data_IF_441766134226
#
_entry.id   IF_441766134226
#
_cell.length_a   1.000
_cell.length_b   1.000
_cell.length_c   1.000
_cell.angle_alpha   90.00
_cell.angle_beta   90.00
_cell.angle_gamma   90.00
#
_symmetry.space_group_name_H-M   'P 1'
#
loop_
_entity.id
_entity.type
_entity.pdbx_description
1 polymer ?
#
# COMPACT_ATOMS: atom_id res chain seq x y z
N UNK A 1 18.39 -9.75 -9.58
CA UNK A 1 18.36 -10.03 -8.28
C UNK A 1 17.92 -11.34 -8.17
N UNK A 2 19.02 -12.05 -7.09
CA UNK A 2 18.63 -13.40 -7.13
C UNK A 2 17.65 -13.59 -5.74
N UNK A 3 16.96 -14.84 -5.84
CA UNK A 3 15.82 -14.82 -4.66
C UNK A 3 16.57 -15.25 -3.54
N UNK A 4 17.22 -15.09 -2.75
CA UNK A 4 18.26 -14.87 -1.62
C UNK A 4 18.54 -13.57 -1.17
N UNK A 5 18.83 -13.06 -2.14
CA UNK A 5 18.89 -11.50 -2.42
C UNK A 5 17.65 -10.81 -2.03
N UNK A 6 16.58 -11.06 -2.96
CA UNK A 6 15.18 -10.51 -2.75
C UNK A 6 14.52 -10.74 -1.63
N UNK A 7 14.79 -12.32 -1.34
CA UNK A 7 14.14 -12.16 0.42
C UNK A 7 14.85 -10.89 1.08
N UNK A 8 16.17 -10.83 0.92
CA UNK A 8 16.97 -10.04 2.11
C UNK A 8 16.80 -8.97 1.63
N UNK A 9 15.96 -8.64 1.03
CA UNK A 9 15.81 -6.79 0.50
C UNK A 9 14.20 -7.20 1.36
N UNK A 10 13.81 -8.17 1.11
CA UNK A 10 12.28 -8.12 2.04
C UNK A 10 12.26 -8.37 3.49
N UNK A 11 13.21 -9.25 4.17
CA UNK A 11 13.56 -9.00 5.43
C UNK A 11 13.82 -7.29 6.14
N UNK A 12 14.57 -6.91 5.00
CA UNK A 12 15.09 -5.42 5.35
C UNK A 12 13.99 -4.32 5.32
N UNK A 13 13.04 -4.54 4.42
CA UNK A 13 11.70 -4.19 4.19
C UNK A 13 10.76 -4.34 5.61
N UNK A 14 10.41 -5.43 5.72
CA UNK A 14 9.62 -5.80 7.07
C UNK A 14 10.50 -5.21 8.45
N UNK A 15 11.58 -5.09 8.62
CA UNK A 15 12.45 -5.01 10.04
C UNK A 15 12.21 -3.21 9.49
N UNK A 16 11.93 -2.39 8.44
CA UNK A 16 11.67 -1.20 8.26
C UNK A 16 10.37 -0.29 8.85
N UNK A 17 9.39 -1.61 9.10
CA UNK A 17 8.29 -1.32 9.98
C UNK A 17 8.04 -1.54 11.31
N UNK A 18 8.47 -0.21 12.25
CA UNK A 18 8.96 -0.12 13.40
C UNK A 18 8.07 1.04 13.58
N UNK A 19 7.43 0.82 14.77
CA UNK A 19 6.89 1.82 15.26
C UNK A 19 7.64 2.99 16.04
N UNK A 20 8.92 2.88 16.57
CA UNK A 20 9.58 3.60 16.54
C UNK A 20 9.95 4.38 15.71
N UNK A 21 10.44 4.22 14.28
CA UNK A 21 10.80 4.85 13.31
C UNK A 21 10.33 4.96 12.12
N UNK A 22 9.22 5.80 12.05
CA UNK A 22 8.22 6.10 11.17
C UNK A 22 8.79 6.02 9.67
N UNK A 23 8.16 4.63 8.80
CA UNK A 23 7.92 4.04 8.00
C UNK A 23 7.28 5.41 6.48
N UNK A 24 7.74 6.53 5.79
CA UNK A 24 6.90 6.99 5.18
C UNK A 24 7.31 6.16 3.30
N UNK A 25 6.09 5.66 2.68
CA UNK A 25 6.00 5.67 1.85
C UNK A 25 5.52 6.12 0.64
N UNK A 26 6.35 6.71 -0.30
CA UNK A 26 5.65 7.58 -1.65
C UNK A 26 5.32 6.76 -2.65
N UNK A 27 3.61 6.96 -3.11
CA UNK A 27 3.47 6.21 -3.89
C UNK A 27 3.63 6.76 -5.51
N UNK A 28 4.80 5.31 -6.29
CA UNK A 28 4.97 5.76 -7.67
C UNK A 28 3.28 5.53 -8.64
N UNK A 29 3.51 6.02 -9.66
CA UNK A 29 2.14 5.44 -10.60
C UNK A 29 2.83 5.22 -12.35
N UNK A 30 4.31 5.68 -12.02
CA UNK A 30 5.23 4.72 -13.39
C UNK A 30 6.66 4.80 -13.11
N UNK A 31 6.85 4.69 -13.94
CA UNK A 31 8.89 4.46 -14.15
C UNK A 31 9.27 5.55 -13.71
N UNK A 32 8.58 6.72 -13.81
CA UNK A 32 9.62 8.44 -13.73
C UNK A 32 9.46 8.57 -12.87
N UNK A 33 8.29 8.33 -11.63
CA UNK A 33 7.87 8.56 -10.62
C UNK A 33 8.55 7.87 -9.58
N UNK A 34 8.55 6.62 -9.98
CA UNK A 34 9.45 5.52 -9.31
C UNK A 34 10.88 6.27 -9.37
N UNK A 35 11.72 6.42 -10.38
CA UNK A 35 12.86 6.74 -10.05
C UNK A 35 13.22 7.95 -9.94
N UNK A 36 11.98 9.03 -9.35
CA UNK A 36 12.66 10.01 -8.88
C UNK A 36 12.06 9.82 -7.78
N UNK A 37 11.36 8.57 -6.59
CA UNK A 37 11.31 8.33 -5.49
C UNK A 37 12.82 7.89 -5.05
N UNK A 38 13.01 7.13 -5.99
CA UNK A 38 14.70 5.89 -5.88
C UNK A 38 15.56 6.88 -6.20
N UNK A 39 15.69 8.33 -6.62
CA UNK A 39 16.66 9.12 -6.45
C UNK A 39 16.68 9.88 -5.16
N UNK A 40 15.62 10.34 -4.21
CA UNK A 40 15.91 10.69 -3.05
C UNK A 40 16.26 9.61 -1.93
N UNK A 41 17.86 10.55 -1.44
CA UNK A 41 18.62 9.66 -0.43
C UNK A 41 17.83 9.45 0.79
N UNK A 42 16.20 9.85 1.16
CA UNK A 42 15.43 9.94 2.86
C UNK A 42 14.31 9.02 2.33
N UNK A 43 13.96 8.35 0.99
CA UNK A 43 13.24 7.62 0.67
C UNK A 43 13.52 6.28 1.24
N UNK A 44 12.97 5.40 2.27
CA UNK A 44 13.63 3.87 2.21
C UNK A 44 12.61 3.03 1.35
N UNK A 45 11.73 3.29 0.88
CA UNK A 45 11.03 2.45 0.02
C UNK A 45 10.10 2.94 -1.15
N UNK A 46 9.98 1.94 -2.19
CA UNK A 46 8.81 2.49 -3.15
C UNK A 46 7.49 1.79 -2.99
N UNK A 47 6.74 2.26 -2.96
CA UNK A 47 4.78 1.69 -2.82
C UNK A 47 4.63 2.39 -4.75
N UNK A 48 3.76 1.19 -4.69
CA UNK A 48 2.58 2.10 -6.01
C UNK A 48 1.18 2.41 -5.39
N UNK A 49 0.29 2.92 -6.09
CA UNK A 49 -1.22 2.82 -5.93
C UNK A 49 -1.85 2.49 -6.82
N UNK A 50 -2.77 1.65 -6.67
CA UNK A 50 -3.58 1.22 -7.72
C UNK A 50 -4.64 2.37 -8.72
N UNK A 51 -5.04 2.95 -7.95
CA UNK A 51 -5.77 4.57 -8.69
C UNK A 51 -4.87 5.09 -9.17
N UNK A 52 -3.82 5.59 -9.40
CA UNK A 52 -3.02 6.32 -9.86
C UNK A 52 -2.12 5.22 -11.17
N UNK A 53 -2.35 4.15 -10.76
CA UNK A 53 -1.69 3.38 -12.24
C UNK A 53 -2.91 3.04 -13.03
N UNK A 54 -4.08 3.09 -12.47
CA UNK A 54 -5.78 2.75 -13.15
C UNK A 54 -5.87 4.13 -14.09
N UNK A 55 -5.42 5.05 -13.61
CA UNK A 55 -5.48 6.19 -14.31
C UNK A 55 -4.68 6.55 -15.93
N UNK A 56 -3.16 6.07 -14.90
CA UNK A 56 -2.20 6.30 -16.11
C UNK A 56 -2.54 4.96 -17.63
N UNK A 57 -3.14 4.06 -16.62
CA UNK A 57 -3.54 3.52 -17.91
C UNK A 57 -4.96 3.53 -18.85
N UNK A 58 -5.51 4.36 -18.52
CA UNK A 58 -6.24 4.64 -18.85
C UNK A 58 -8.20 4.33 -18.55
N UNK A 59 -7.72 3.87 -17.53
CA UNK A 59 -9.15 2.90 -16.83
C UNK A 59 -9.38 3.34 -14.97
N UNK A 60 -10.62 3.50 -14.81
CA UNK A 60 -11.25 3.75 -13.30
C UNK A 60 -10.44 2.31 -12.22
N UNK A 61 -9.95 2.75 -11.16
CA UNK A 61 -9.53 2.16 -10.49
C UNK A 61 -10.13 0.93 -10.20
N UNK A 62 -11.88 0.79 -10.34
CA UNK A 62 -12.51 -0.20 -10.41
C UNK A 62 -12.55 -1.44 -10.96
N UNK A 63 -12.05 -0.64 -12.04
CA UNK A 63 -11.97 -1.46 -13.79
C UNK A 63 -10.44 -2.00 -13.61
N UNK A 64 -10.00 -1.47 -13.00
CA UNK A 64 -8.39 -2.47 -13.28
C UNK A 64 -7.93 -3.38 -13.26
N UNK A 65 -7.72 -4.02 -14.07
CA UNK A 65 -7.96 -5.39 -14.24
C UNK A 65 -6.10 -6.02 -13.56
N UNK A 66 -6.09 -7.13 -13.37
CA UNK A 66 -4.65 -7.84 -13.01
C UNK A 66 -3.69 -7.25 -14.06
N UNK A 67 -3.93 -7.50 -14.98
CA UNK A 67 -2.94 -7.69 -16.05
C UNK A 67 -2.43 -6.25 -16.81
N UNK A 68 -3.50 -5.53 -16.47
CA UNK A 68 -3.32 -3.72 -16.51
C UNK A 68 -2.88 -3.18 -15.26
N UNK A 69 -2.64 -4.01 -13.80
CA UNK A 69 -2.08 -3.60 -12.79
C UNK A 69 -0.47 -4.19 -12.86
N UNK A 70 -0.22 -5.43 -13.49
CA UNK A 70 0.88 -5.59 -13.88
C UNK A 70 1.56 -5.52 -14.84
N UNK A 71 0.98 -4.86 -16.03
CA UNK A 71 1.71 -3.83 -16.77
C UNK A 71 2.17 -2.34 -16.17
N UNK A 72 1.51 -2.16 -15.54
CA UNK A 72 1.54 -0.89 -14.90
C UNK A 72 2.71 -0.97 -13.87
N UNK A 73 2.94 -1.74 -12.98
CA UNK A 73 3.87 -2.10 -12.20
C UNK A 73 5.30 -2.66 -12.62
N UNK A 74 5.49 -2.81 -14.02
CA UNK A 74 6.24 -3.38 -14.05
C UNK A 74 7.39 -2.50 -14.51
N UNK A 75 7.18 -1.33 -14.70
CA UNK A 75 7.50 0.15 -14.92
C UNK A 75 8.39 0.37 -13.60
N UNK A 76 7.40 0.07 -12.27
CA UNK A 76 7.83 1.07 -11.09
C UNK A 76 8.81 0.07 -10.27
N UNK A 77 8.29 -1.23 -10.63
CA UNK A 77 9.47 -2.47 -10.26
C UNK A 77 10.73 -1.99 -10.89
N UNK A 78 10.87 -2.41 -11.96
CA UNK A 78 12.17 -1.98 -12.69
C UNK A 78 12.83 -0.71 -12.27
N UNK A 79 12.17 0.18 -12.39
CA UNK A 79 12.87 1.48 -11.88
C UNK A 79 13.62 1.30 -10.34
N UNK A 80 12.72 0.89 -9.76
CA UNK A 80 13.18 0.51 -8.01
C UNK A 80 14.38 -0.57 -8.41
N UNK A 81 14.57 -1.49 -8.54
CA UNK A 81 15.27 -2.11 -8.75
C UNK A 81 16.71 -2.10 -9.54
N UNK A 82 16.73 -1.72 -9.94
CA UNK A 82 17.74 -0.39 -11.09
C UNK A 82 18.16 0.68 -10.57
N UNK A 83 17.69 0.98 -9.15
CA UNK A 83 18.14 1.86 -8.70
C UNK A 83 19.67 1.86 -7.73
N UNK A 84 20.40 2.54 -7.10
CA UNK A 84 21.62 3.08 -6.42
C UNK A 84 20.84 4.07 -5.01
N UNK A 85 21.29 3.50 -3.96
CA UNK A 85 20.92 2.14 -4.12
C UNK A 85 19.67 1.46 -3.91
N UNK A 86 19.61 -0.07 -3.82
CA UNK A 86 18.38 -0.54 -4.19
C UNK A 86 17.33 -0.30 -2.93
N UNK A 87 16.50 -0.26 -3.36
CA UNK A 87 14.82 0.13 -2.46
C UNK A 87 13.75 -0.81 -2.47
N UNK A 88 13.73 -1.34 -1.39
CA UNK A 88 12.23 -2.44 -1.29
C UNK A 88 11.30 -1.60 -2.18
N UNK A 89 10.45 -2.31 -3.23
CA UNK A 89 9.30 -2.06 -3.75
C UNK A 89 7.85 -3.17 -3.26
N UNK A 90 6.69 -2.09 -2.89
CA UNK A 90 5.59 -2.87 -2.43
C UNK A 90 4.46 -2.52 -3.91
N UNK A 91 3.44 -3.48 -3.98
CA UNK A 91 2.91 -3.35 -5.09
C UNK A 91 1.70 -3.37 -4.43
N UNK A 92 0.66 -2.69 -4.67
CA UNK A 92 -1.05 -2.55 -4.33
C UNK A 92 -1.74 -3.36 -5.44
N UNK A 93 -2.10 -4.45 -4.38
CA UNK A 93 -3.12 -5.57 -5.29
C UNK A 93 -4.45 -5.33 -5.34
N UNK A 94 -5.12 -3.89 -5.00
CA UNK A 94 -6.19 -3.66 -4.35
C UNK A 94 -6.65 -5.21 -3.44
N UNK A 95 -8.06 -5.71 -4.03
CA UNK A 95 -8.41 -7.09 -3.02
C UNK A 95 -8.20 -8.41 -3.36
N UNK A 96 -7.11 -8.17 -4.10
CA UNK A 96 -5.73 -9.29 -4.94
C UNK A 96 -6.42 -9.91 -6.21
N UNK A 97 -7.62 -9.49 -6.41
CA UNK A 97 -7.97 -9.79 -7.58
C UNK A 97 -8.73 -11.27 -7.78
N UNK A 98 -9.61 -11.11 -6.45
CA UNK A 98 -10.31 -12.36 -5.90
C UNK A 98 -9.72 -14.04 -6.07
N UNK A 99 -9.72 -14.57 -7.02
CA UNK A 99 -9.25 -16.05 -6.87
C UNK A 99 -7.89 -16.08 -8.11
N UNK A 100 -7.41 -14.59 -8.42
CA UNK A 100 -5.92 -14.59 -9.00
C UNK A 100 -4.81 -14.14 -7.75
N UNK A 101 -5.04 -13.81 -6.47
CA UNK A 101 -4.05 -13.69 -5.52
C UNK A 101 -3.06 -14.48 -5.92
N UNK A 102 -3.22 -15.81 -6.21
CA UNK A 102 -1.45 -16.70 -5.81
C UNK A 102 -1.29 -15.93 -7.35
N UNK A 103 -1.74 -15.78 -8.49
CA UNK A 103 -1.03 -15.44 -9.60
C UNK A 103 -0.51 -14.37 -9.51
N UNK A 104 -1.11 -13.16 -8.86
CA UNK A 104 -0.49 -11.74 -8.65
C UNK A 104 0.45 -11.82 -7.78
N UNK A 105 0.76 -12.70 -6.58
CA UNK A 105 1.72 -12.54 -5.63
C UNK A 105 2.88 -12.98 -6.85
N UNK A 106 2.74 -14.38 -7.44
CA UNK A 106 3.91 -15.09 -8.24
C UNK A 106 4.50 -13.76 -9.35
N UNK A 107 3.23 -13.18 -9.89
CA UNK A 107 4.26 -12.17 -11.24
C UNK A 107 4.46 -11.23 -10.32
N UNK A 108 4.00 -10.40 -9.01
CA UNK A 108 4.68 -9.48 -8.63
C UNK A 108 5.89 -9.46 -8.00
N UNK A 109 6.11 -10.77 -7.49
CA UNK A 109 7.48 -11.47 -6.73
C UNK A 109 8.97 -11.63 -8.29
N UNK A 110 8.32 -12.43 -9.49
CA UNK A 110 8.80 -12.27 -10.77
C UNK A 110 9.70 -11.25 -11.28
N UNK A 111 8.54 -10.42 -10.93
CA UNK A 111 9.66 -8.61 -11.64
C UNK A 111 10.27 -8.30 -9.77
N UNK A 112 9.97 -8.77 -8.80
CA UNK A 112 11.33 -7.89 -8.03
C UNK A 112 10.10 -7.55 -6.75
N UNK A 113 9.18 -7.43 -6.56
CA UNK A 113 8.66 -6.70 -5.81
C UNK A 113 8.70 -7.71 -4.37
N UNK A 114 8.68 -6.72 -3.00
CA UNK A 114 9.01 -7.46 -1.78
C UNK A 114 8.38 -7.43 -0.87
N UNK A 115 6.96 -6.28 -1.48
CA UNK A 115 5.76 -6.14 -0.30
C UNK A 115 4.71 -6.10 -1.58
N UNK A 116 3.71 -6.34 -0.76
CA UNK A 116 2.18 -5.88 -1.68
C UNK A 116 1.39 -5.09 -0.45
N UNK A 117 -0.05 -4.57 -0.51
CA UNK A 117 -0.98 -4.64 0.01
C UNK A 117 -1.98 -5.34 -0.66
N UNK A 118 -2.95 -5.73 -0.26
CA UNK A 118 -4.48 -6.70 0.13
C UNK A 118 -5.49 -6.02 0.96
N UNK A 119 -6.64 -5.64 0.35
CA UNK A 119 -7.85 -4.68 0.96
C UNK A 119 -8.67 -6.03 1.01
N UNK A 120 -9.84 -6.00 2.29
CA UNK A 120 -10.89 -6.37 2.55
C UNK A 120 -12.02 -6.29 2.15
N UNK A 121 -12.29 -5.63 1.04
CA UNK A 121 -12.85 -5.04 0.43
C UNK A 121 -13.40 -5.86 -1.21
N UNK A 122 -14.27 -7.15 -1.09
CA UNK A 122 -14.49 -7.59 -2.47
C UNK A 122 -15.38 -6.64 -3.40
N UNK A 123 -14.86 -5.93 -4.82
CA UNK A 123 -15.22 -5.08 -5.39
C UNK A 123 -16.43 -5.76 -6.56
N UNK A 124 -15.94 -7.46 -6.21
CA UNK A 124 -17.23 -7.99 -6.97
C UNK A 124 -18.73 -7.69 -6.48
N UNK A 125 -18.70 -8.49 -5.40
CA UNK A 125 -20.02 -8.23 -4.66
C UNK A 125 -20.26 -7.05 -3.86
N UNK A 126 -19.39 -6.31 -4.50
CA UNK A 126 -19.52 -4.33 -3.40
C UNK A 126 -19.46 -4.96 -1.90
N UNK A 127 -19.06 -5.76 -1.45
CA UNK A 127 -19.22 -6.13 0.34
C UNK A 127 -17.56 -6.33 0.79
N UNK A 128 -17.05 -6.54 2.19
CA UNK A 128 -16.58 -6.48 2.69
C UNK A 128 -16.40 -8.06 2.92
N UNK A 129 -15.30 -8.81 2.45
CA UNK A 129 -14.79 -9.97 2.60
C UNK A 129 -15.25 -10.07 4.27
N UNK A 130 -15.54 -11.99 4.92
CA UNK A 130 -15.58 -12.07 6.04
C UNK A 130 -14.23 -12.05 6.79
N UNK A 131 -13.80 -11.76 8.49
CA UNK A 131 -13.05 -11.65 8.80
C UNK A 131 -11.65 -12.86 8.13
N UNK A 132 -12.40 -14.06 8.58
CA UNK A 132 -11.61 -15.16 8.20
C UNK A 132 -11.30 -15.40 6.74
N UNK A 133 -11.90 -14.84 6.00
CA UNK A 133 -11.86 -15.39 4.48
C UNK A 133 -10.40 -13.93 3.94
N UNK A 134 -10.73 -12.65 4.61
CA UNK A 134 -10.25 -11.89 4.35
C UNK A 134 -8.27 -12.28 5.23
N UNK A 135 -8.80 -12.60 6.53
CA UNK A 135 -7.47 -13.58 6.87
C UNK A 135 -6.48 -14.71 6.11
N UNK A 136 -7.64 -15.20 5.67
CA UNK A 136 -7.12 -16.45 4.59
C UNK A 136 -6.01 -15.86 3.11
N UNK A 137 -6.78 -14.74 2.80
CA UNK A 137 -6.39 -14.55 1.67
C UNK A 137 -4.73 -13.93 2.00
N UNK A 138 -4.64 -12.88 3.70
CA UNK A 138 -3.08 -12.66 3.93
C UNK A 138 -2.24 -13.94 4.14
N UNK A 139 -3.07 -15.04 4.59
CA UNK A 139 -1.72 -16.28 4.74
C UNK A 139 -1.57 -16.76 3.36
N UNK A 140 -2.50 -16.66 2.18
CA UNK A 140 -2.44 -17.21 1.42
C UNK A 140 -0.82 -16.69 0.51
N UNK A 141 -0.97 -15.22 1.03
CA UNK A 141 -0.13 -14.76 -0.20
C UNK A 141 0.92 -14.71 0.91
N UNK A 142 1.24 -15.00 2.29
CA UNK A 142 2.75 -15.50 2.58
C UNK A 142 2.86 -16.73 2.02
N UNK A 143 1.76 -17.65 2.03
CA UNK A 143 2.08 -18.81 1.84
C UNK A 143 2.92 -19.01 0.12
N UNK A 144 2.11 -18.46 -0.78
CA UNK A 144 2.86 -18.46 -2.44
C UNK A 144 4.09 -17.60 -2.32
N UNK A 145 4.52 -16.80 -1.42
CA UNK A 145 5.34 -16.09 -1.50
C UNK A 145 6.38 -16.72 -1.15
N UNK A 146 6.45 -17.11 0.22
CA UNK A 146 7.75 -18.20 0.29
C UNK A 146 7.54 -19.72 -0.56
N UNK A 147 6.68 -20.02 -1.27
CA UNK A 147 7.09 -21.14 -2.27
C UNK A 147 7.66 -19.82 -3.53
N UNK A 148 7.14 -19.03 -3.69
CA UNK A 148 8.21 -18.60 -4.61
C UNK A 148 10.11 -17.97 -4.52
N UNK A 149 10.38 -18.15 -3.19
CA UNK A 149 11.58 -18.27 -2.44
C UNK A 149 12.18 -16.94 -1.56
N UNK A 150 11.00 -16.08 -1.53
CA UNK A 150 10.97 -14.95 -0.79
C UNK A 150 9.91 -14.95 0.41
N UNK A 151 10.06 -16.00 1.60
CA UNK A 151 9.46 -16.23 2.96
C UNK A 151 8.70 -14.86 3.85
N UNK A 152 9.94 -14.23 3.47
CA UNK A 152 9.85 -13.00 4.27
C UNK A 152 9.30 -11.45 3.67
N UNK A 153 8.38 -11.97 2.81
CA UNK A 153 7.64 -11.30 2.21
C UNK A 153 6.62 -10.40 2.91
N UNK A 154 6.79 -9.24 2.81
CA UNK A 154 5.40 -8.16 3.89
C UNK A 154 3.98 -7.75 2.70
N UNK A 155 3.32 -7.80 3.38
CA UNK A 155 1.96 -7.74 3.47
C UNK A 155 1.38 -6.63 4.31
N UNK A 156 0.74 -5.45 3.93
CA UNK A 156 0.01 -4.57 4.63
C UNK A 156 -1.45 -4.93 4.28
N UNK A 157 -1.66 -5.52 5.06
CA UNK A 157 -3.33 -5.88 5.00
C UNK A 157 -3.97 -4.70 5.11
N UNK A 158 -5.11 -4.45 4.32
CA UNK A 158 -5.97 -2.62 4.17
C UNK A 158 -7.04 -3.65 4.83
N UNK A 159 -7.79 -2.91 5.64
CA UNK A 159 -9.22 -2.67 6.02
C UNK A 159 -9.86 -1.92 5.70
N UNK A 160 -11.35 -2.07 5.33
CA UNK A 160 -12.21 -0.49 4.20
C UNK A 160 -13.32 -0.56 5.24
N UNK A 161 -13.10 -1.52 6.23
CA UNK A 161 -14.55 -1.75 7.24
C UNK A 161 -14.96 0.10 7.85
N UNK A 162 -13.71 0.75 8.10
CA UNK A 162 -14.54 2.11 8.45
C UNK A 162 -14.62 2.86 7.21
N UNK A 163 -14.39 2.70 5.85
CA UNK A 163 -14.89 4.23 5.37
C UNK A 163 -16.33 3.33 4.43
N UNK A 164 -16.39 1.82 4.33
CA UNK A 164 -18.00 1.48 3.92
C UNK A 164 -18.94 1.61 4.98
N UNK A 165 -18.32 2.25 6.16
CA UNK A 165 -20.04 2.73 7.40
C UNK A 165 -20.61 1.19 7.48
N UNK A 166 -19.88 0.16 7.04
CA UNK A 166 -20.57 -1.39 7.59
C UNK A 166 -20.65 -1.68 9.24
N UNK A 167 -21.41 -2.03 10.01
CA UNK A 167 -21.93 -2.39 11.08
C UNK A 167 -20.77 -2.47 12.30
N UNK A 168 -19.55 -1.70 12.58
CA UNK A 168 -18.54 -2.62 12.23
C UNK A 168 -17.78 -1.54 13.24
N UNK A 169 -17.93 -0.60 13.10
CA UNK A 169 -16.98 0.62 13.60
C UNK A 169 -15.61 0.77 13.99
N UNK A 170 -15.05 1.09 15.19
CA UNK A 170 -13.57 0.91 15.28
C UNK A 170 -13.42 -0.41 15.84
N UNK A 171 -14.34 -1.39 16.53
CA UNK A 171 -13.92 -2.49 17.00
C UNK A 171 -14.18 -3.51 16.15
N UNK A 172 -14.89 -3.77 14.64
CA UNK A 172 -15.06 -4.56 13.31
C UNK A 172 -13.31 -4.29 13.18
N UNK A 173 -12.35 -3.16 12.70
CA UNK A 173 -11.49 -2.69 12.87
C UNK A 173 -10.73 -2.80 13.26
N UNK A 174 -10.59 -3.17 14.73
CA UNK A 174 -9.83 -3.59 15.53
C UNK A 174 -9.66 -5.23 15.75
N UNK A 175 -10.88 -5.85 15.48
CA UNK A 175 -10.95 -7.49 15.22
C UNK A 175 -9.91 -7.73 13.83
N UNK A 176 -10.28 -7.10 13.09
CA UNK A 176 -9.83 -7.38 11.43
C UNK A 176 -8.75 -7.61 11.74
N UNK A 177 -7.95 -6.47 11.92
CA UNK A 177 -6.93 -5.62 11.97
C UNK A 177 -5.58 -7.24 13.32
N UNK A 178 -6.30 -7.52 14.04
CA UNK A 178 -5.88 -8.48 14.96
C UNK A 178 -5.10 -9.84 14.25
N UNK A 179 -6.81 -10.33 13.76
CA UNK A 179 -6.72 -11.19 12.81
C UNK A 179 -6.05 -11.34 11.41
N UNK A 180 -5.58 -10.25 10.88
CA UNK A 180 -4.80 -9.88 9.89
C UNK A 180 -3.18 -9.65 10.28
N UNK A 181 -2.93 -9.33 11.47
CA UNK A 181 -1.72 -9.42 11.86
C UNK A 181 -1.59 -10.97 12.72
N UNK A 182 -2.33 -12.04 13.13
CA UNK A 182 -2.24 -13.39 13.63
C UNK A 182 -2.08 -13.93 12.12
N UNK A 183 -2.70 -13.91 11.14
CA UNK A 183 -2.29 -14.82 9.50
C UNK A 183 -0.89 -14.22 8.94
N UNK A 184 -0.25 -13.56 9.53
CA UNK A 184 1.17 -13.18 9.09
C UNK A 184 1.12 -11.91 8.31
N UNK A 185 0.16 -10.71 8.38
CA UNK A 185 0.86 -9.33 8.05
C UNK A 185 1.50 -8.83 8.56
N UNK A 186 2.26 -8.23 8.05
CA UNK A 186 3.23 -6.93 8.80
C UNK A 186 2.86 -5.60 9.25
N UNK A 187 2.00 -4.80 8.50
CA UNK A 187 1.10 -3.97 8.91
C UNK A 187 -0.59 -4.33 8.38
N UNK A 188 -1.16 -3.50 9.26
CA UNK A 188 -2.67 -3.30 9.61
C UNK A 188 -2.56 -1.86 8.47
N UNK A 189 -3.16 -1.59 7.30
CA UNK A 189 -3.66 -0.37 7.20
C UNK A 189 -5.01 -0.13 6.98
N UNK A 190 -5.44 0.96 7.69
CA UNK A 190 -6.85 1.14 7.89
C UNK A 190 -7.21 3.07 6.82
N UNK A 191 -7.69 2.20 5.61
CA UNK A 191 -7.77 3.12 4.73
C UNK A 191 -8.40 4.75 5.12
N UNK A 192 -9.51 4.79 6.11
CA UNK A 192 -9.90 6.10 6.80
C UNK A 192 -11.83 6.00 6.81
N UNK A 193 -12.18 7.20 7.34
CA UNK A 193 -13.29 6.90 7.11
C UNK A 193 -14.31 7.79 6.12
N UNK A 194 -15.60 7.34 6.20
CA UNK A 194 -16.60 7.77 4.65
C UNK A 194 -16.26 9.06 4.28
N UNK A 195 -16.60 9.26 3.17
CA UNK A 195 -16.45 10.71 2.62
C UNK A 195 -15.00 11.17 2.22
N UNK A 196 -13.83 10.31 2.93
CA UNK A 196 -12.30 10.40 2.83
C UNK A 196 -11.50 10.96 3.60
N UNK A 197 -12.85 11.65 5.18
CA UNK A 197 -11.85 11.94 6.32
C UNK A 197 -11.05 11.71 6.69
N UNK A 198 -10.31 10.50 6.18
CA UNK A 198 -8.76 9.63 6.84
C UNK A 198 -9.32 9.14 8.30
N UNK A 199 -8.27 8.87 9.27
CA UNK A 199 -8.21 8.45 10.58
C UNK A 199 -7.62 9.30 11.75
N UNK A 200 -8.71 9.49 12.18
CA UNK A 200 -8.48 10.82 13.05
C UNK A 200 -7.14 10.50 14.54
N UNK A 201 -6.74 11.62 15.03
CA UNK A 201 -5.83 11.30 16.02
C UNK A 201 -6.46 10.07 17.05
N UNK A 202 -7.55 10.43 17.51
CA UNK A 202 -8.01 9.46 18.53
C UNK A 202 -8.20 7.75 18.22
N UNK A 203 -8.74 7.63 16.86
CA UNK A 203 -8.61 6.68 16.17
C UNK A 203 -6.90 5.99 16.09
N UNK A 204 -6.37 6.57 15.55
CA UNK A 204 -5.02 6.42 15.01
C UNK A 204 -4.30 5.82 16.74
N UNK A 205 -4.89 6.20 17.53
CA UNK A 205 -3.78 6.12 19.22
C UNK A 205 -4.57 4.71 19.48
N UNK A 206 -5.90 4.54 19.64
CA UNK A 206 -6.83 3.42 19.40
C UNK A 206 -6.22 2.06 18.79
N UNK A 207 -5.70 2.40 17.73
CA UNK A 207 -5.38 1.54 16.83
C UNK A 207 -3.65 0.85 17.12
N UNK A 208 -2.93 2.07 17.37
CA UNK A 208 -1.39 1.70 17.73
C UNK A 208 -1.35 0.97 19.01
N UNK A 209 -2.39 1.18 20.00
CA UNK A 209 -2.47 0.50 21.43
C UNK A 209 -2.74 -0.98 21.04
N UNK A 210 -4.05 -1.24 20.05
CA UNK A 210 -4.53 -2.44 19.75
C UNK A 210 -3.99 -3.18 18.80
N UNK A 211 -2.74 -2.73 17.76
CA UNK A 211 -1.88 -3.22 16.59
C UNK A 211 -0.47 -3.72 17.50
N UNK A 212 0.00 -3.19 18.40
CA UNK A 212 1.00 -2.89 19.11
C UNK A 212 1.98 -1.44 18.13
N UNK A 213 1.30 -0.27 17.48
CA UNK A 213 1.78 -0.03 16.41
C UNK A 213 1.82 -0.44 14.96
N UNK A 214 1.86 -1.50 14.58
CA UNK A 214 2.03 -2.12 13.48
C UNK A 214 0.91 -1.69 12.68
N UNK A 215 0.72 -0.68 12.62
CA UNK A 215 -0.44 0.48 11.61
C UNK A 215 0.33 0.94 10.17
N UNK A 216 -0.26 1.07 9.82
CA UNK A 216 -0.38 2.09 8.55
C UNK A 216 -1.40 2.79 8.34
N UNK A 217 -1.41 4.11 8.05
CA UNK A 217 -2.33 5.18 7.29
C UNK A 217 -1.90 5.85 6.03
N UNK A 218 -3.00 6.14 6.23
CA UNK A 218 -2.87 7.35 4.51
C UNK A 218 -2.52 8.56 5.11
N UNK A 219 -1.97 9.38 4.59
CA UNK A 219 -1.74 10.82 4.69
C UNK A 219 -2.25 11.33 3.72
N UNK A 220 -3.14 12.16 4.07
CA UNK A 220 -3.75 13.05 3.28
C UNK A 220 -3.11 14.76 3.36
N UNK A 221 -2.35 15.23 2.62
CA UNK A 221 -1.63 16.41 2.54
C UNK A 221 -2.87 17.79 2.16
N UNK A 222 -2.82 18.58 2.83
CA UNK A 222 -3.90 19.52 3.18
C UNK A 222 -4.41 20.01 4.63
N UNK A 223 -4.67 21.48 4.84
CA UNK A 223 -5.29 22.11 6.15
C UNK A 223 -6.43 21.03 6.85
N UNK A 224 -6.52 20.81 7.57
CA UNK A 224 -7.05 20.23 9.02
C UNK A 224 -6.27 18.44 9.25
N UNK A 225 -5.98 17.94 8.15
CA UNK A 225 -4.96 16.71 8.59
C UNK A 225 -3.80 16.71 9.29
N UNK A 226 -3.64 15.80 9.59
CA UNK A 226 -2.52 15.29 10.73
C UNK A 226 -1.06 15.31 9.58
N UNK A 227 -0.04 16.30 10.14
CA UNK A 227 1.38 15.92 9.92
C UNK A 227 2.07 14.87 10.26
N UNK A 228 3.47 15.00 9.10
CA UNK A 228 4.14 13.85 9.55
C UNK A 228 4.35 13.26 11.02
N UNK A 229 4.99 13.97 11.58
CA UNK A 229 5.61 14.54 12.66
C UNK A 229 4.44 14.34 14.43
N UNK A 230 2.97 14.36 14.01
CA UNK A 230 1.76 14.52 15.06
C UNK A 230 1.95 12.94 14.57
N UNK A 231 1.74 12.24 13.38
CA UNK A 231 1.10 10.61 13.28
C UNK A 231 2.71 10.19 13.70
N UNK A 232 3.89 10.40 13.36
CA UNK A 232 4.72 9.65 14.28
C UNK A 232 4.39 10.09 15.61
N UNK A 233 4.51 10.89 16.35
CA UNK A 233 4.44 11.30 17.52
C UNK A 233 3.02 9.87 18.60
N UNK A 234 2.33 9.43 17.46
CA UNK A 234 0.83 8.49 17.97
C UNK A 234 1.73 7.02 18.01
N UNK A 235 3.04 6.63 17.06
CA UNK A 235 3.51 5.40 17.18
C UNK A 235 2.65 4.55 15.89
N UNK A 236 2.89 5.54 14.82
CA UNK A 236 2.47 4.52 13.49
C UNK A 236 3.96 3.96 12.75
N UNK A 237 4.06 2.91 12.75
CA UNK A 237 4.86 1.75 11.92
C UNK A 237 5.19 2.66 10.42
N UNK A 238 3.56 2.66 9.75
CA UNK A 238 4.07 3.26 8.24
C UNK A 238 2.78 4.38 7.85
N UNK A 239 3.51 5.02 6.70
CA UNK A 239 2.22 6.04 6.31
C UNK A 239 2.45 5.66 4.76
N UNK A 240 1.26 6.15 4.13
CA UNK A 240 1.47 5.30 2.47
C UNK A 240 0.63 7.26 1.96
N UNK A 241 1.19 7.71 0.70
CA UNK A 241 0.46 8.79 0.19
C UNK A 241 -0.17 7.97 -0.59
N UNK A 242 -0.77 7.36 -0.72
CA UNK A 242 -1.66 6.68 -1.49
C UNK A 242 -2.05 7.67 -3.30
N UNK A 243 -2.90 8.30 -3.85
CA UNK A 243 -2.76 8.51 -4.95
C UNK A 243 -2.52 9.99 -5.00
N UNK A 244 -2.19 10.50 -3.99
CA UNK A 244 -2.14 12.30 -3.87
C UNK A 244 -0.46 12.91 -4.23
N UNK A 245 0.22 12.09 -4.45
CA UNK A 245 1.30 12.52 -5.15
C UNK A 245 1.26 12.71 -6.56
N UNK A 246 0.34 11.87 -7.31
CA UNK A 246 -0.32 11.54 -8.59
C UNK A 246 -1.10 12.48 -8.83
N UNK A 247 -2.15 13.13 -8.29
CA UNK A 247 -3.04 14.16 -8.10
C UNK A 247 -2.19 15.48 -8.18
N UNK A 248 -1.33 15.84 -7.48
CA UNK A 248 -0.32 17.01 -7.32
C UNK A 248 0.63 16.48 -8.29
N UNK A 249 1.09 16.03 -9.08
CA UNK A 249 1.70 15.56 -10.51
C UNK A 249 0.62 16.52 -11.61
N UNK A 250 -0.25 15.75 -11.64
CA UNK A 250 -1.27 15.95 -13.09
C UNK A 250 -1.55 17.53 -12.66
N UNK A 251 -2.33 18.25 -11.66
CA UNK A 251 -2.45 19.68 -11.34
C UNK A 251 -1.36 20.36 -11.64
N UNK A 252 0.21 20.17 -11.37
CA UNK A 252 0.60 20.90 -11.61
C UNK A 252 1.15 20.67 -13.45
N UNK A 253 1.00 19.60 -14.24
CA UNK A 253 1.04 19.35 -15.23
C UNK A 253 -0.21 20.35 -16.53
N UNK A 254 -1.49 20.14 -15.68
CA UNK A 254 -2.40 21.07 -16.04
C UNK A 254 -2.25 22.37 -15.94
N UNK A 255 -1.87 23.03 -15.13
CA UNK A 255 -1.55 24.43 -14.95
C UNK A 255 -0.36 25.06 -15.85
N UNK A 256 0.46 24.34 -16.03
CA UNK A 256 1.37 24.38 -17.50
C UNK A 256 0.91 24.40 -18.39
N UNK A 257 0.09 23.62 -18.75
CA UNK A 257 -0.95 23.34 -20.17
C UNK A 257 -1.55 24.27 -20.03
N UNK A 258 -2.18 24.97 -18.89
CA UNK A 258 -3.12 26.41 -19.00
C UNK A 258 -2.14 27.33 -19.53
N UNK A 259 -1.18 27.23 -18.88
CA UNK A 259 -0.16 28.65 -19.28
C UNK A 259 0.30 29.11 -20.65
N UNK A 260 0.87 27.59 -21.16
CA UNK A 260 1.33 27.64 -22.42
C UNK A 260 0.52 27.83 -23.21
N UNK A 261 -1.23 27.31 -23.10
CA UNK A 261 -2.41 27.67 -24.15
C UNK A 261 -2.68 29.05 -23.99
N UNK A 262 -2.38 29.91 -23.29
CA UNK A 262 -3.27 30.90 -22.37
C UNK A 262 -4.49 31.10 -22.29
N UNK A 263 -4.99 30.04 -21.28
CA UNK A 263 -6.06 29.68 -20.75
C UNK A 263 -6.13 30.23 -19.25
#
# INVERSE_FOLDING_TARGET
>A
MDRAEQNALAQQFAAMHNPKDLLMLCNAFDGGSARAIASNPRAKAIASASYAAAIVSGSADDDLTLDDNLAAVRGIIAAGVRATPKKPVTIDLQDGYGDQLARAIEEIIKLGAVGCNIEDFDRRTNALWSVDEAAARVALAKKVAARCGVPDFVVNARCDALFQGADAGMDSVIRRGKTYLAAGATTVFVWGGGGGRGVSSSEIKRLVDEFGGMLNVSMIQGEGFLKKDQIQALGVARVSMGPGLYIKALKAFSSEVDAILGV
#
